data_IF_248936842767
#
_entry.id   IF_248936842767
#
_cell.length_a   1.000
_cell.length_b   1.000
_cell.length_c   1.000
_cell.angle_alpha   90.00
_cell.angle_beta   90.00
_cell.angle_gamma   90.00
#
_symmetry.space_group_name_H-M   'P 1'
#
loop_
_entity.id
_entity.type
_entity.pdbx_description
1 polymer ?
#
# COMPACT_ATOMS: atom_id res chain seq x y z
N UNK A 1 7.81 0.52 -34.45
CA UNK A 1 8.22 0.65 -33.34
C UNK A 1 7.24 2.00 -32.73
N UNK A 2 5.98 1.49 -32.20
CA UNK A 2 5.13 2.51 -32.01
C UNK A 2 5.40 3.87 -30.32
N UNK A 3 5.42 4.63 -30.98
CA UNK A 3 6.09 6.02 -30.00
C UNK A 3 4.78 5.90 -28.98
N UNK A 4 4.30 5.68 -27.84
CA UNK A 4 3.39 6.28 -26.77
C UNK A 4 3.24 7.10 -26.27
N UNK A 5 2.84 8.35 -27.19
CA UNK A 5 3.13 9.77 -26.51
C UNK A 5 2.07 9.86 -24.94
N UNK A 6 2.62 9.92 -24.16
CA UNK A 6 1.80 10.59 -23.02
C UNK A 6 1.54 11.99 -22.65
N UNK A 7 0.54 12.55 -22.41
CA UNK A 7 0.26 13.74 -22.25
C UNK A 7 -0.27 14.06 -20.93
N UNK A 8 0.31 14.91 -19.96
CA UNK A 8 -0.32 15.15 -18.90
C UNK A 8 -0.91 16.66 -18.92
N UNK A 9 -2.30 16.67 -18.80
CA UNK A 9 -3.10 17.60 -18.88
C UNK A 9 -3.55 18.17 -17.35
N UNK A 10 -3.12 19.08 -17.04
CA UNK A 10 -4.10 20.05 -15.79
C UNK A 10 -5.20 19.97 -16.41
N UNK A 11 -6.88 18.90 -15.17
CA UNK A 11 -7.31 19.05 -15.59
C UNK A 11 -7.84 20.66 -15.25
N UNK A 12 -8.57 21.08 -15.98
CA UNK A 12 -9.21 22.48 -15.97
C UNK A 12 -10.84 21.99 -15.57
N UNK A 13 -11.56 22.65 -15.26
CA UNK A 13 -12.96 22.58 -14.99
C UNK A 13 -13.91 22.05 -16.45
N UNK A 14 -13.58 22.74 -17.42
CA UNK A 14 -13.91 22.53 -18.60
C UNK A 14 -13.97 21.19 -19.11
N UNK A 15 -12.59 20.79 -19.28
CA UNK A 15 -12.01 19.22 -19.85
C UNK A 15 -12.84 18.04 -18.81
N UNK A 16 -13.05 18.71 -17.45
CA UNK A 16 -13.71 17.54 -16.38
C UNK A 16 -14.88 18.10 -16.67
N UNK A 17 -15.90 18.89 -16.75
CA UNK A 17 -17.14 18.67 -17.81
C UNK A 17 -17.25 18.25 -18.97
N UNK A 18 -16.51 18.02 -20.16
CA UNK A 18 -16.43 17.41 -21.11
C UNK A 18 -16.44 15.94 -20.93
N UNK A 19 -15.91 15.69 -20.28
CA UNK A 19 -15.27 14.39 -19.69
C UNK A 19 -16.69 14.07 -19.17
N UNK A 20 -17.17 14.50 -18.63
CA UNK A 20 -18.68 13.93 -17.48
C UNK A 20 -19.29 13.79 -18.76
N UNK A 21 -19.92 14.42 -19.73
CA UNK A 21 -20.64 14.62 -20.83
C UNK A 21 -20.39 13.47 -22.17
N UNK A 22 -19.00 13.28 -22.17
CA UNK A 22 -18.78 12.02 -22.78
C UNK A 22 -18.54 10.60 -22.19
N UNK A 23 -18.86 10.52 -20.39
CA UNK A 23 -19.04 9.53 -20.15
C UNK A 23 -20.61 9.04 -19.89
N UNK A 24 -21.15 10.22 -19.66
CA UNK A 24 -23.00 9.89 -19.87
C UNK A 24 -23.55 9.90 -21.03
N UNK A 25 -22.83 10.07 -22.41
CA UNK A 25 -23.28 9.92 -23.40
C UNK A 25 -22.88 8.58 -24.08
N UNK A 26 -21.98 7.79 -23.85
CA UNK A 26 -21.09 6.29 -24.19
C UNK A 26 -21.76 5.03 -23.41
N UNK A 27 -22.55 5.39 -22.42
CA UNK A 27 -22.77 4.59 -21.64
C UNK A 27 -21.39 3.60 -21.15
N UNK A 28 -20.23 4.32 -20.69
CA UNK A 28 -19.06 3.39 -20.48
C UNK A 28 -18.95 4.15 -18.93
N UNK A 29 -19.26 2.55 -18.44
CA UNK A 29 -19.30 2.65 -17.06
C UNK A 29 -17.56 2.80 -16.63
N UNK A 30 -17.00 3.82 -16.03
CA UNK A 30 -15.87 4.02 -15.49
C UNK A 30 -15.52 2.76 -14.31
N UNK A 31 -15.23 1.73 -14.66
CA UNK A 31 -14.98 1.06 -13.39
C UNK A 31 -13.30 1.29 -12.97
N UNK A 32 -13.77 2.67 -11.62
CA UNK A 32 -12.46 2.69 -11.00
C UNK A 32 -13.27 2.06 -9.93
N UNK A 33 -13.25 0.97 -10.25
CA UNK A 33 -13.01 -0.40 -8.93
C UNK A 33 -11.75 -0.49 -8.77
N UNK A 34 -10.23 0.00 -8.53
CA UNK A 34 -9.54 0.43 -7.52
C UNK A 34 -9.89 -0.89 -6.51
N UNK A 35 -9.88 -2.13 -6.07
CA UNK A 35 -10.54 -2.49 -5.46
C UNK A 35 -9.81 -1.86 -4.10
N UNK A 36 -10.40 -1.43 -2.66
CA UNK A 36 -9.45 -0.73 -2.07
C UNK A 36 -8.72 -1.54 -0.80
N UNK A 37 -8.55 -3.14 -1.38
CA UNK A 37 -7.53 -3.88 -0.56
C UNK A 37 -6.23 -3.87 -1.34
N UNK A 38 -6.01 -3.43 -2.40
CA UNK A 38 -5.21 -3.63 -3.55
C UNK A 38 -4.66 -2.30 -3.77
N UNK A 39 -4.89 -1.67 -2.72
CA UNK A 39 -4.24 -0.22 -2.49
C UNK A 39 -2.71 -0.64 -1.66
N UNK A 40 -1.77 0.13 -2.44
CA UNK A 40 0.16 -0.11 -1.69
C UNK A 40 0.02 1.00 -0.74
N UNK A 41 0.36 0.50 0.65
CA UNK A 41 0.63 1.11 1.52
C UNK A 41 2.05 1.79 2.13
N UNK A 42 2.46 2.59 2.53
CA UNK A 42 3.69 2.90 3.49
C UNK A 42 3.72 1.85 4.52
N UNK A 43 5.06 1.60 5.25
CA UNK A 43 5.00 0.71 6.50
C UNK A 43 4.28 1.98 7.12
N UNK A 44 4.08 3.20 7.83
CA UNK A 44 4.11 4.62 8.18
C UNK A 44 2.25 4.52 8.04
N UNK A 45 1.69 4.05 7.03
CA UNK A 45 0.40 3.94 7.07
C UNK A 45 -0.07 2.54 7.10
N UNK A 46 0.53 1.85 6.75
CA UNK A 46 0.29 0.17 7.50
C UNK A 46 0.18 -0.21 9.07
N UNK A 47 1.32 0.70 9.44
CA UNK A 47 1.61 0.64 11.17
C UNK A 47 0.05 1.33 11.60
N UNK A 48 -0.11 2.21 11.42
CA UNK A 48 -1.38 3.54 11.86
C UNK A 48 -2.79 2.59 11.54
N UNK A 49 -2.89 1.71 10.11
CA UNK A 49 -3.84 1.06 10.31
C UNK A 49 -4.07 0.21 11.33
N UNK A 50 -3.22 -1.00 11.66
CA UNK A 50 -3.21 -1.76 12.39
C UNK A 50 -3.12 -1.43 14.07
N UNK A 51 -2.60 -0.35 13.96
CA UNK A 51 -2.03 0.30 15.40
C UNK A 51 -1.28 -0.23 16.06
N UNK A 52 0.09 -0.34 15.50
CA UNK A 52 1.62 -0.87 16.06
C UNK A 52 2.27 0.20 15.48
N UNK A 53 3.60 -0.09 16.30
CA UNK A 53 4.73 1.62 16.60
C UNK A 53 5.09 0.95 14.91
N UNK A 54 5.59 2.04 14.02
CA UNK A 54 6.76 1.66 13.00
C UNK A 54 7.59 1.04 13.06
N UNK A 55 7.87 0.82 14.23
CA UNK A 55 9.65 -0.02 13.67
C UNK A 55 9.44 -1.66 14.09
N UNK A 56 8.14 -1.96 14.94
CA UNK A 56 7.95 -3.12 15.19
C UNK A 56 7.29 -3.59 13.83
N UNK A 57 6.32 -2.85 13.43
CA UNK A 57 6.09 -3.47 11.84
C UNK A 57 6.93 -3.37 10.79
N UNK A 58 7.98 -2.58 10.95
CA UNK A 58 8.97 -2.37 9.78
C UNK A 58 9.63 -3.46 10.02
N UNK A 59 9.99 -4.45 11.13
CA UNK A 59 10.90 -5.25 11.50
C UNK A 59 10.22 -7.05 11.14
N UNK A 60 8.99 -6.78 11.46
CA UNK A 60 8.14 -7.68 10.84
C UNK A 60 8.01 -7.59 9.10
N UNK A 61 8.06 -6.67 8.68
CA UNK A 61 7.99 -6.96 6.94
C UNK A 61 9.49 -6.90 6.65
N UNK A 62 10.70 -6.22 7.27
CA UNK A 62 11.76 -6.21 6.53
C UNK A 62 12.66 -7.41 6.68
N UNK A 63 12.81 -7.94 8.27
CA UNK A 63 13.77 -8.79 8.83
C UNK A 63 12.82 -10.17 8.68
N UNK A 64 11.73 -10.48 9.53
CA UNK A 64 11.09 -10.96 9.73
C UNK A 64 10.03 -11.70 8.44
N UNK A 65 9.93 -10.97 7.77
CA UNK A 65 9.31 -11.33 5.73
C UNK A 65 8.03 -11.46 6.23
N UNK A 66 7.38 -11.30 7.16
CA UNK A 66 5.97 -12.14 7.63
C UNK A 66 4.70 -11.19 6.52
N UNK A 67 5.41 -10.18 6.27
CA UNK A 67 4.35 -9.58 5.05
C UNK A 67 5.01 -9.62 3.86
N UNK A 68 4.29 -9.98 2.53
CA UNK A 68 4.87 -10.01 1.52
C UNK A 68 5.10 -7.93 1.28
N UNK A 69 6.12 -7.56 0.70
CA UNK A 69 5.98 -6.15 0.54
C UNK A 69 7.11 -5.96 -0.48
N UNK A 70 6.79 -4.91 -1.65
CA UNK A 70 7.77 -4.30 -3.12
C UNK A 70 8.77 -2.66 -2.40
N UNK A 71 9.57 -2.66 -2.63
CA UNK A 71 10.72 -1.50 -2.93
C UNK A 71 10.45 -0.85 -4.02
N UNK A 72 10.48 0.15 -3.86
CA UNK A 72 10.06 1.24 -4.60
C UNK A 72 11.61 1.42 -5.22
N UNK A 73 12.50 1.78 -6.10
CA UNK A 73 13.45 2.05 -6.59
C UNK A 73 14.73 1.00 -5.71
N UNK A 74 15.69 0.65 -6.86
CA UNK A 74 17.07 -0.57 -7.11
C UNK A 74 17.75 -0.40 -5.17
N UNK A 75 17.41 0.79 -4.57
CA UNK A 75 18.51 1.13 -3.82
C UNK A 75 17.72 0.33 -2.42
N UNK A 76 18.94 -0.01 -1.11
CA UNK A 76 18.22 -1.07 -0.48
C UNK A 76 17.76 0.21 0.75
N UNK A 77 17.65 1.43 0.16
CA UNK A 77 16.92 2.62 1.04
C UNK A 77 15.37 2.86 0.23
N UNK A 78 14.98 2.28 -0.37
CA UNK A 78 14.16 2.17 -1.39
C UNK A 78 12.82 1.76 -0.22
N UNK A 79 11.76 3.02 -0.59
CA UNK A 79 10.24 3.05 -0.10
C UNK A 79 9.71 1.74 0.18
N UNK A 80 9.95 0.80 1.34
CA UNK A 80 8.67 -0.11 1.09
C UNK A 80 7.05 0.16 1.56
N UNK A 81 6.83 -0.56 0.66
CA UNK A 81 4.87 -0.77 0.55
C UNK A 81 4.80 -1.70 0.59
N UNK A 82 3.34 -1.94 0.86
CA UNK A 82 2.85 -3.35 1.69
C UNK A 82 1.35 -3.02 0.77
N UNK A 83 0.73 -4.17 0.14
CA UNK A 83 -0.72 -4.24 -0.41
C UNK A 83 -1.34 -4.18 1.12
N UNK A 84 -2.49 -3.41 1.07
CA UNK A 84 -3.38 -3.17 2.16
C UNK A 84 -4.11 -4.98 2.53
N UNK A 85 -4.16 -5.33 1.05
CA UNK A 85 -4.68 -7.17 1.31
C UNK A 85 -3.78 -8.25 2.33
N UNK A 86 -2.71 -7.43 1.97
CA UNK A 86 -1.88 -8.84 2.79
C UNK A 86 -1.72 -8.05 4.26
N UNK A 87 -1.78 -6.90 5.10
CA UNK A 87 -1.95 -6.24 5.89
C UNK A 87 -2.93 -7.08 6.63
N UNK A 88 -4.15 -6.87 5.74
CA UNK A 88 -5.46 -7.88 6.44
C UNK A 88 -5.46 -8.57 6.15
N UNK A 89 -4.60 -9.84 5.45
CA UNK A 89 -4.40 -11.25 5.45
C UNK A 89 -3.80 -11.22 7.06
N UNK A 90 -2.64 -10.91 7.24
CA UNK A 90 -1.61 -10.97 8.35
C UNK A 90 -2.87 -10.80 9.91
N UNK A 91 -3.65 -9.49 10.04
CA UNK A 91 -4.67 -9.50 10.58
C UNK A 91 -5.43 -10.48 11.22
N UNK A 92 -5.87 -11.26 9.99
CA UNK A 92 -7.33 -12.12 10.08
C UNK A 92 -6.33 -13.21 10.77
N UNK A 93 -5.31 -13.69 10.17
CA UNK A 93 -4.82 -15.33 10.62
C UNK A 93 -4.37 -14.44 11.93
N UNK A 94 -4.48 -13.46 12.62
CA UNK A 94 -4.06 -13.21 14.41
C UNK A 94 -2.77 -13.14 14.11
N UNK A 95 -2.20 -12.04 14.29
CA UNK A 95 -1.11 -11.75 14.84
C UNK A 95 -0.17 -12.00 15.95
N UNK A 96 -0.95 -13.29 17.09
CA UNK A 96 -0.43 -14.40 17.63
C UNK A 96 0.36 -14.84 17.48
N UNK A 97 1.17 -15.05 16.21
CA UNK A 97 2.61 -15.66 16.53
C UNK A 97 3.56 -15.14 17.33
N UNK A 98 3.72 -15.11 18.77
CA UNK A 98 4.36 -14.68 19.94
C UNK A 98 5.37 -13.45 19.93
N UNK A 99 4.96 -12.88 21.33
CA UNK A 99 5.72 -11.85 21.75
C UNK A 99 7.23 -12.48 21.45
N UNK A 100 8.40 -12.20 21.49
CA UNK A 100 10.17 -12.63 21.58
C UNK A 100 9.91 -12.23 23.41
N UNK A 101 9.91 -13.66 24.01
CA UNK A 101 10.42 -13.68 25.28
C UNK A 101 11.98 -13.75 24.79
N UNK A 102 12.79 -13.01 25.10
CA UNK A 102 14.35 -13.08 25.26
C UNK A 102 15.38 -11.90 25.47
N UNK A 103 15.12 -10.96 26.10
CA UNK A 103 16.07 -10.56 27.29
C UNK A 103 15.95 -11.18 28.64
N UNK A 104 16.34 -11.83 28.85
CA UNK A 104 16.60 -12.16 30.25
C UNK A 104 17.37 -11.12 31.33
N UNK A 105 16.41 -10.15 31.37
CA UNK A 105 16.58 -9.17 32.64
C UNK A 105 17.02 -9.66 33.63
N UNK A 106 17.68 -10.33 33.74
CA UNK A 106 18.62 -10.68 35.48
C UNK A 106 18.24 -9.55 36.47
N UNK A 107 17.41 -9.38 37.55
CA UNK A 107 17.64 -8.27 38.32
C UNK A 107 18.25 -9.15 39.56
N UNK A 108 19.33 -8.07 39.37
CA UNK A 108 20.44 -8.67 40.74
C UNK A 108 19.65 -7.94 42.09
#
# INVERSE_FOLDING_TARGET
MDKKIIIQIEPTPEIVNLLEALIKSSGVKIANKANPMDEYLTIKEAANEIKVNYHTLRDWVVIKKFIPFTRLGDNPKGDIRILRRHLREFVAAGYQKKPYRGRQVTVI
#
